data_IF_876937616325
#
_entry.id   IF_876937616325
#
_cell.length_a   1.000
_cell.length_b   1.000
_cell.length_c   1.000
_cell.angle_alpha   90.00
_cell.angle_beta   90.00
_cell.angle_gamma   90.00
#
_symmetry.space_group_name_H-M   'P 1'
#
loop_
_entity.id
_entity.type
_entity.pdbx_description
1 polymer ?
#
# COMPACT_ATOMS: atom_id res chain seq x y z
N UNK A 1 -11.62 -21.86 1.50
CA UNK A 1 -11.37 -20.53 1.25
C UNK A 1 -11.79 -19.65 0.41
N UNK A 2 -12.70 -18.84 1.10
CA UNK A 2 -12.96 -17.76 0.22
C UNK A 2 -12.31 -17.16 -0.81
N UNK A 3 -13.07 -17.17 -1.76
CA UNK A 3 -12.52 -16.48 -2.83
C UNK A 3 -12.09 -15.44 -3.42
N UNK A 4 -10.79 -15.10 -2.40
CA UNK A 4 -9.73 -13.58 -2.75
C UNK A 4 -9.89 -13.25 -4.22
N UNK A 5 -10.68 -12.18 -4.99
CA UNK A 5 -10.59 -11.37 -6.04
C UNK A 5 -9.09 -11.78 -6.26
N UNK A 6 -8.58 -11.71 -7.55
CA UNK A 6 -7.33 -11.65 -8.48
C UNK A 6 -7.13 -9.90 -7.68
N UNK A 7 -7.59 -9.29 -8.36
CA UNK A 7 -7.29 -7.92 -7.70
C UNK A 7 -6.56 -7.82 -5.95
N UNK A 8 -7.66 -8.68 -5.34
CA UNK A 8 -7.62 -8.71 -4.09
C UNK A 8 -5.67 -8.81 -3.90
N UNK A 9 -5.30 -10.27 -4.28
CA UNK A 9 -4.16 -11.22 -3.92
C UNK A 9 -3.44 -10.40 -4.76
N UNK A 10 -3.11 -9.10 -5.87
CA UNK A 10 -2.19 -8.57 -6.13
C UNK A 10 -1.93 -7.22 -5.34
N UNK A 11 -3.09 -6.84 -4.92
CA UNK A 11 -2.77 -5.63 -3.65
C UNK A 11 -1.68 -6.17 -2.78
N UNK A 12 -2.57 -7.31 -1.78
CA UNK A 12 -1.85 -8.10 -0.82
C UNK A 12 -0.67 -8.36 -1.03
N UNK A 13 0.37 -8.76 -1.95
CA UNK A 13 1.12 -9.07 -2.55
C UNK A 13 2.46 -7.54 -2.80
N UNK A 14 1.66 -6.35 -3.23
CA UNK A 14 1.91 -5.11 -3.58
C UNK A 14 2.38 -4.29 -2.33
N UNK A 15 1.56 -4.64 -1.65
CA UNK A 15 1.38 -4.03 -0.15
C UNK A 15 2.94 -4.70 0.46
N UNK A 16 2.85 -5.92 0.47
CA UNK A 16 3.50 -6.92 1.16
C UNK A 16 5.18 -6.64 0.76
N UNK A 17 5.27 -6.50 -0.58
CA UNK A 17 6.72 -6.17 -1.05
C UNK A 17 7.40 -4.65 -1.38
N UNK A 18 6.36 -3.67 -1.44
CA UNK A 18 6.51 -2.29 -1.44
C UNK A 18 6.09 -1.39 -0.33
N UNK A 19 5.47 -1.68 0.39
CA UNK A 19 4.88 -1.24 1.69
C UNK A 19 3.86 -0.05 1.59
N UNK A 20 3.36 0.42 2.43
CA UNK A 20 2.00 1.26 2.69
C UNK A 20 1.81 1.80 1.85
N UNK A 21 0.76 1.99 0.44
CA UNK A 21 0.50 2.81 -0.29
C UNK A 21 -1.32 2.93 -0.22
N UNK A 22 -1.66 4.35 -1.17
CA UNK A 22 -2.86 4.72 -1.52
C UNK A 22 -3.50 3.97 -2.79
N UNK A 23 -4.57 3.93 -3.02
CA UNK A 23 -5.73 3.38 -4.38
C UNK A 23 -5.01 4.04 -5.57
N UNK A 24 -5.19 5.02 -5.42
CA UNK A 24 -4.71 5.94 -6.40
C UNK A 24 -3.15 5.81 -6.78
N UNK A 25 -2.22 5.79 -5.83
CA UNK A 25 -1.00 4.94 -6.49
C UNK A 25 -0.97 4.08 -6.84
N UNK A 26 -1.74 2.94 -6.21
CA UNK A 26 -1.62 1.62 -6.48
C UNK A 26 -2.22 1.27 -8.04
N UNK A 27 -2.62 2.25 -8.65
CA UNK A 27 -3.50 2.08 -9.76
C UNK A 27 -2.30 2.08 -11.00
N UNK A 28 -1.28 3.07 -10.80
CA UNK A 28 -0.57 3.04 -11.63
C UNK A 28 1.06 2.26 -11.39
N UNK A 29 1.12 2.16 -10.18
CA UNK A 29 2.55 1.15 -9.93
C UNK A 29 1.96 -0.45 -9.63
N UNK A 30 0.76 -0.95 -9.47
CA UNK A 30 0.32 -2.08 -8.77
C UNK A 30 1.55 -3.77 -9.54
N UNK A 31 1.97 -4.27 -8.58
CA UNK A 31 2.97 -5.04 -8.70
C UNK A 31 4.14 -4.66 -9.24
N UNK A 32 4.56 -3.01 -9.47
CA UNK A 32 5.92 -2.75 -10.02
C UNK A 32 6.01 -2.36 -11.92
N UNK A 33 4.78 -2.18 -12.39
CA UNK A 33 4.18 -1.31 -13.62
C UNK A 33 4.56 0.12 -12.97
N UNK A 34 4.67 0.67 -14.21
CA UNK A 34 5.74 1.81 -14.58
C UNK A 34 4.96 2.51 -15.66
N UNK A 35 3.75 3.55 -15.20
CA UNK A 35 2.97 3.78 -16.53
C UNK A 35 2.73 5.20 -15.91
N UNK A 36 2.37 5.97 -17.00
CA UNK A 36 1.92 7.51 -16.82
C UNK A 36 0.00 7.29 -16.82
N UNK A 37 -0.57 6.44 -17.64
CA UNK A 37 -1.85 6.05 -17.60
C UNK A 37 -1.87 4.75 -16.51
N UNK A 38 -3.12 5.07 -15.84
CA UNK A 38 -3.23 4.66 -14.35
C UNK A 38 -3.54 2.85 -15.63
N UNK A 39 -2.70 1.63 -14.82
CA UNK A 39 -3.24 0.31 -15.84
C UNK A 39 -4.71 -0.16 -14.98
N UNK A 40 -5.13 0.15 -13.92
CA UNK A 40 -6.06 -0.34 -12.84
C UNK A 40 -6.87 1.05 -12.67
N UNK A 41 -8.53 0.44 -12.78
CA UNK A 41 -9.51 1.43 -12.53
C UNK A 41 -9.34 1.65 -11.02
N UNK A 42 -9.03 3.25 -10.44
CA UNK A 42 -8.85 3.76 -9.60
C UNK A 42 -10.26 3.45 -8.27
N UNK A 43 -11.45 3.46 -8.26
CA UNK A 43 -12.54 3.21 -8.26
C UNK A 43 -12.87 1.26 -7.70
N UNK A 44 -12.43 0.89 -8.52
CA UNK A 44 -12.10 -0.77 -8.11
C UNK A 44 -11.41 -0.78 -7.29
N UNK A 45 -9.84 -0.03 -7.43
CA UNK A 45 -9.51 -0.48 -6.56
C UNK A 45 -9.57 0.19 -5.24
N UNK A 46 -10.11 1.18 -4.74
CA UNK A 46 -10.48 2.03 -3.50
C UNK A 46 -11.75 0.27 -3.28
N UNK A 47 -12.97 0.03 -4.06
CA UNK A 47 -13.65 -0.66 -3.04
C UNK A 47 -13.09 -2.17 -2.70
N UNK A 48 -12.12 -2.57 -3.47
CA UNK A 48 -11.24 -3.70 -3.11
C UNK A 48 -10.29 -3.44 -2.04
N UNK A 49 -9.87 -2.20 -1.74
CA UNK A 49 -8.97 -1.91 -0.11
C UNK A 49 -10.35 -2.21 0.89
N UNK A 50 -11.65 -0.87 0.63
CA UNK A 50 -12.57 -1.04 1.41
C UNK A 50 -12.66 -2.41 1.86
N UNK A 51 -13.21 -3.58 0.64
CA UNK A 51 -13.56 -4.78 1.51
C UNK A 51 -12.50 -5.73 1.97
N UNK A 52 -11.35 -5.38 1.76
CA UNK A 52 -9.86 -6.23 2.45
C UNK A 52 -10.01 -5.32 3.47
N UNK A 53 -9.97 -4.40 4.29
CA UNK A 53 -10.43 -3.53 5.48
C UNK A 53 -11.39 -4.23 6.38
N UNK A 54 -12.72 -4.08 5.46
CA UNK A 54 -13.73 -5.40 6.20
C UNK A 54 -13.45 -6.60 6.50
N UNK A 55 -12.67 -7.29 6.13
CA UNK A 55 -12.01 -8.59 6.17
C UNK A 55 -11.02 -8.57 7.57
N UNK A 56 -10.63 -6.98 7.76
CA UNK A 56 -9.33 -7.23 8.80
C UNK A 56 -8.36 -7.52 7.90
N UNK A 57 -7.62 -7.72 6.64
CA UNK A 57 -6.44 -7.65 6.41
C UNK A 57 -5.89 -6.93 5.90
N UNK A 58 -6.88 -5.51 5.80
CA UNK A 58 -5.83 -4.11 5.89
C UNK A 58 -6.60 -3.20 6.85
N UNK A 59 -5.74 -2.56 7.23
CA UNK A 59 -5.82 -1.12 8.27
C UNK A 59 -5.09 -0.34 7.04
N UNK A 60 -6.08 0.78 7.70
CA UNK A 60 -5.78 2.49 7.69
C UNK A 60 -4.36 3.03 8.03
N UNK A 61 -3.22 3.27 7.04
CA UNK A 61 -1.76 3.33 8.22
C UNK A 61 -2.09 4.58 8.50
N UNK A 62 -1.47 5.32 9.40
CA UNK A 62 -1.70 6.47 10.23
C UNK A 62 -0.53 6.77 10.84
N UNK A 63 0.94 6.07 10.35
CA UNK A 63 2.19 6.64 10.53
C UNK A 63 3.21 7.13 9.55
N UNK A 64 4.33 7.39 9.94
CA UNK A 64 4.77 8.43 8.84
C UNK A 64 4.76 7.98 8.02
N UNK A 65 5.17 8.36 6.42
CA UNK A 65 5.65 7.73 5.14
C UNK A 65 7.07 7.70 4.90
N UNK A 66 7.68 8.61 5.40
CA UNK A 66 9.12 9.09 5.23
C UNK A 66 9.87 8.94 6.23
N UNK A 67 11.43 8.16 5.96
CA UNK A 67 12.19 8.44 7.54
C UNK A 67 12.50 9.87 7.27
N UNK A 68 12.59 10.37 9.19
CA UNK A 68 12.85 11.36 9.56
C UNK A 68 13.98 12.14 8.94
N UNK A 69 13.95 13.44 8.75
CA UNK A 69 15.08 13.97 7.71
C UNK A 69 16.46 14.06 8.26
N UNK A 70 17.63 13.81 8.16
CA UNK A 70 18.52 13.49 8.50
C UNK A 70 19.40 15.25 8.84
N UNK A 71 20.41 15.15 9.62
CA UNK A 71 21.25 16.67 10.08
C UNK A 71 21.56 17.43 9.11
N UNK A 72 22.15 16.59 7.74
CA UNK A 72 22.58 17.28 6.58
C UNK A 72 21.10 17.84 5.95
N UNK A 73 20.05 17.76 5.68
CA UNK A 73 19.15 17.67 5.16
C UNK A 73 18.34 19.51 5.91
N UNK A 74 18.08 20.46 4.80
CA UNK A 74 17.65 21.96 4.87
C UNK A 74 16.53 22.08 6.12
N UNK A 75 16.78 23.21 7.09
CA UNK A 75 15.77 23.47 8.21
C UNK A 75 14.37 23.43 7.90
N UNK A 76 13.89 24.47 6.65
CA UNK A 76 12.76 24.19 6.52
C UNK A 76 11.72 23.24 6.41
N UNK A 77 12.89 21.70 5.55
CA UNK A 77 12.37 20.56 5.29
C UNK A 77 12.08 19.76 6.68
N UNK A 78 13.28 19.82 7.54
CA UNK A 78 13.10 19.45 8.82
C UNK A 78 11.90 19.90 9.95
N UNK A 79 11.63 21.38 9.69
CA UNK A 79 10.08 21.88 10.07
C UNK A 79 8.85 21.75 9.80
N UNK A 80 8.70 21.43 8.75
CA UNK A 80 7.96 20.56 7.80
C UNK A 80 7.31 19.05 8.37
N UNK A 81 8.54 18.57 8.38
CA UNK A 81 8.23 17.09 8.44
C UNK A 81 8.27 17.11 9.90
N UNK A 82 8.31 17.97 11.13
CA UNK A 82 8.40 18.34 12.65
C UNK A 82 6.35 18.68 12.79
N UNK A 83 6.57 19.23 11.80
CA UNK A 83 4.97 18.97 12.30
C UNK A 83 4.30 17.84 12.01
N UNK A 84 3.82 17.16 12.71
CA UNK A 84 3.77 15.84 12.84
C UNK A 84 2.31 15.20 11.83
N UNK A 85 1.73 15.73 10.83
CA UNK A 85 1.00 15.52 10.18
C UNK A 85 0.89 16.09 8.59
N UNK A 86 2.14 16.43 7.84
CA UNK A 86 2.30 16.56 7.04
C UNK A 86 2.50 15.06 6.12
N UNK A 87 1.01 14.20 6.16
CA UNK A 87 -0.04 13.01 5.79
C UNK A 87 0.15 14.23 3.88
N UNK A 88 0.53 13.57 2.76
CA UNK A 88 0.10 13.95 1.85
C UNK A 88 -1.69 13.34 1.89
N UNK A 89 -2.34 14.26 1.17
CA UNK A 89 -3.69 13.93 1.24
C UNK A 89 -4.22 12.53 0.52
N UNK A 90 -4.60 11.55 1.38
CA UNK A 90 -4.93 10.15 1.09
C UNK A 90 -4.75 9.32 1.85
N UNK A 91 -6.01 8.28 1.60
CA UNK A 91 -5.87 7.41 2.61
C UNK A 91 -4.75 5.89 2.22
N UNK A 92 -4.11 5.42 3.14
CA UNK A 92 -2.65 4.93 2.80
C UNK A 92 -3.45 3.68 3.72
N UNK A 93 -3.33 2.00 3.16
CA UNK A 93 -3.40 1.14 3.53
C UNK A 93 -2.26 0.45 3.74
N UNK A 94 -2.50 -0.74 4.88
CA UNK A 94 -1.06 -1.22 5.62
C UNK A 94 -1.23 -2.98 5.75
N UNK A 95 -1.04 -3.69 5.85
CA UNK A 95 -1.04 -5.35 5.98
C UNK A 95 -1.41 -5.12 7.86
N UNK A 96 -2.50 -5.58 7.92
CA UNK A 96 -2.39 -6.60 9.45
C UNK A 96 -1.86 -7.61 9.67
N UNK A 97 -1.79 -8.29 10.72
CA UNK A 97 -1.00 -9.06 11.19
C UNK A 97 -1.53 -10.60 10.67
N UNK A 98 -2.90 -10.48 10.31
CA UNK A 98 -3.43 -12.05 9.54
C UNK A 98 -3.15 -11.19 7.68
N UNK A 99 -3.47 -10.15 7.63
CA UNK A 99 -2.68 -9.52 6.11
C UNK A 99 -1.92 -10.16 5.56
N UNK A 100 -0.43 -9.98 6.81
CA UNK A 100 0.89 -10.03 6.46
C UNK A 100 1.47 -11.79 6.15
N UNK A 101 0.35 -12.79 7.06
CA UNK A 101 0.53 -13.95 6.98
C UNK A 101 -0.24 -14.61 5.52
N UNK A 102 -1.09 -14.24 5.58
CA UNK A 102 -2.03 -14.54 3.52
C UNK A 102 -0.92 -13.95 2.59
N UNK A 103 -0.22 -12.52 2.46
CA UNK A 103 0.21 -12.07 2.07
C UNK A 103 1.67 -12.51 1.85
N UNK A 104 2.26 -13.06 2.83
CA UNK A 104 3.38 -13.88 2.51
C UNK A 104 3.38 -15.25 1.84
N UNK A 105 2.05 -16.24 2.00
CA UNK A 105 1.95 -17.28 1.60
C UNK A 105 1.97 -17.28 0.07
N UNK A 106 1.14 -16.06 -0.21
CA UNK A 106 0.38 -15.61 -1.98
C UNK A 106 1.85 -15.06 -2.36
N UNK A 107 3.03 -14.72 -1.86
CA UNK A 107 3.59 -13.71 -2.48
C UNK A 107 4.80 -14.99 -2.90
N UNK A 108 5.01 -16.16 -2.25
CA UNK A 108 5.63 -17.55 -2.21
C UNK A 108 5.25 -18.21 -3.42
N UNK A 109 4.01 -18.38 -3.81
CA UNK A 109 3.40 -18.94 -4.30
C UNK A 109 3.42 -18.53 -5.65
N UNK A 110 3.27 -17.22 -6.19
CA UNK A 110 3.32 -16.07 -7.04
C UNK A 110 5.10 -16.05 -7.57
N UNK A 111 5.50 -16.61 -6.47
CA UNK A 111 7.03 -16.30 -6.98
C UNK A 111 7.84 -18.02 -7.43
N UNK A 112 6.78 -19.06 -7.63
CA UNK A 112 6.62 -20.13 -7.80
C UNK A 112 6.44 -20.44 -9.45
N UNK A 113 5.12 -19.37 -9.53
CA UNK A 113 4.80 -19.24 -10.41
C UNK A 113 5.67 -18.44 -11.70
N UNK A 114 6.30 -17.84 -11.83
CA UNK A 114 6.80 -17.28 -12.39
C UNK A 114 8.55 -17.69 -12.92
#
# INVERSE_FOLDING_TARGET
MEVLDDLCRKILIHIYKYGPDSPKYMAHRLLGASGWAPTYDQVKLKEACKKMESMKLLTVFNGPLKRSPTSSVKPWIKIKAREVNYKPAGIYYDLTREGKKIASQLYKENREEE
#
